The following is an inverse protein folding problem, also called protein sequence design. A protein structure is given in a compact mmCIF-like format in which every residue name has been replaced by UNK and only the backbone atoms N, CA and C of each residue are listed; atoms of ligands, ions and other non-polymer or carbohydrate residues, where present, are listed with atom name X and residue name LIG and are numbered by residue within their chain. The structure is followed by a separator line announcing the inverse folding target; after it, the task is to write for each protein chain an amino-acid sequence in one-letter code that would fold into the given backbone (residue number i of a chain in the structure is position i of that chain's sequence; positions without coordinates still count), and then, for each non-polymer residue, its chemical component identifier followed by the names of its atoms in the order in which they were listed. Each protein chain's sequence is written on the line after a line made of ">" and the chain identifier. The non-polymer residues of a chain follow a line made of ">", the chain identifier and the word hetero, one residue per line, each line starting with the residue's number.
data_IF_564970402041
#
_entry.id   IF_564970402041
#
_cell.length_a   1.000
_cell.length_b   1.000
_cell.length_c   1.000
_cell.angle_alpha   90.00
_cell.angle_beta   90.00
_cell.angle_gamma   90.00
#
_symmetry.space_group_name_H-M   'P 1'
#
loop_
_entity.id
_entity.type
_entity.pdbx_description
1 polymer ?
#
# COMPACT_ATOMS: atom_id res chain seq x y z
N UNK A 1 -25.31 9.01 -20.13
CA UNK A 1 -24.08 10.12 -19.32
C UNK A 1 -24.73 9.97 -17.97
N UNK A 2 -24.35 9.32 -17.23
CA UNK A 2 -24.31 10.05 -15.90
C UNK A 2 -23.70 11.56 -15.16
N UNK A 3 -24.17 12.62 -14.87
CA UNK A 3 -23.85 13.70 -14.13
C UNK A 3 -22.36 13.56 -13.26
N UNK A 4 -21.50 14.54 -13.25
CA UNK A 4 -19.86 14.39 -12.64
C UNK A 4 -20.16 13.98 -10.83
N UNK A 5 -21.39 14.19 -10.30
CA UNK A 5 -22.01 14.53 -9.46
C UNK A 5 -21.74 13.13 -8.79
N UNK A 6 -23.04 12.13 -9.80
CA UNK A 6 -23.16 10.92 -9.18
C UNK A 6 -21.89 10.02 -9.53
N UNK A 7 -20.89 10.09 -9.97
CA UNK A 7 -19.43 9.32 -9.98
C UNK A 7 -18.93 9.77 -8.77
N UNK A 8 -18.64 10.96 -7.88
CA UNK A 8 -18.63 11.03 -6.94
C UNK A 8 -19.45 10.88 -5.44
N UNK A 9 -20.56 10.68 -5.80
CA UNK A 9 -21.59 9.94 -4.43
C UNK A 9 -20.89 8.43 -4.67
N UNK A 10 -20.61 7.57 -5.53
CA UNK A 10 -20.14 6.38 -5.88
C UNK A 10 -18.85 6.11 -4.72
N UNK A 11 -18.09 7.30 -5.21
CA UNK A 11 -16.62 6.96 -4.92
C UNK A 11 -16.81 7.30 -3.29
N UNK A 12 -17.39 8.16 -2.79
CA UNK A 12 -17.38 8.47 -1.03
C UNK A 12 -18.41 7.00 -0.69
N UNK A 13 -19.37 6.35 -1.68
CA UNK A 13 -19.98 5.19 -0.61
C UNK A 13 -19.07 3.61 -0.51
N UNK A 14 -18.23 3.64 -1.67
CA UNK A 14 -16.96 2.88 -1.59
C UNK A 14 -16.31 2.83 -0.62
N UNK A 15 -16.08 4.17 -0.29
CA UNK A 15 -15.16 4.53 1.27
C UNK A 15 -16.13 4.43 2.01
N UNK A 16 -17.06 5.08 2.47
CA UNK A 16 -18.37 4.59 3.71
C UNK A 16 -17.82 3.55 3.88
N UNK A 17 -18.11 2.47 2.97
CA UNK A 17 -18.10 1.34 2.67
C UNK A 17 -16.77 1.05 3.81
N UNK A 18 -15.62 1.11 2.77
CA UNK A 18 -13.97 0.45 3.17
C UNK A 18 -13.54 1.45 4.59
N UNK A 19 -13.69 2.42 4.81
CA UNK A 19 -14.38 3.27 5.88
C UNK A 19 -14.45 2.48 7.23
N UNK A 20 -16.11 1.87 6.85
CA UNK A 20 -16.92 1.02 8.37
C UNK A 20 -16.38 -0.07 8.38
N UNK A 21 -15.47 -0.91 6.88
CA UNK A 21 -14.86 -2.86 6.78
C UNK A 21 -14.19 -2.81 7.33
N UNK A 22 -12.64 -1.83 6.93
CA UNK A 22 -11.72 -1.61 7.26
C UNK A 22 -11.24 -0.79 8.32
N UNK A 23 -11.63 0.43 8.84
CA UNK A 23 -11.59 0.94 10.27
C UNK A 23 -10.69 2.51 10.17
N UNK A 24 -11.46 3.24 10.30
CA UNK A 24 -10.83 4.64 9.63
C UNK A 24 -11.69 5.39 9.01
N UNK A 25 -11.68 7.24 8.94
CA UNK A 25 -11.81 8.28 8.55
C UNK A 25 -10.79 8.12 6.56
N UNK A 26 -11.88 7.74 5.97
CA UNK A 26 -11.61 8.03 4.52
C UNK A 26 -11.42 9.66 4.57
N UNK A 27 -10.69 10.10 4.10
CA UNK A 27 -10.44 11.45 3.19
C UNK A 27 -10.19 11.15 1.89
N UNK A 28 -10.86 11.44 0.94
CA UNK A 28 -11.12 11.56 -0.46
C UNK A 28 -10.52 13.18 -0.76
N UNK A 29 -9.42 13.45 -1.23
CA UNK A 29 -8.81 13.97 -1.77
C UNK A 29 -10.30 15.70 -2.49
N UNK A 30 -11.33 14.64 -2.22
CA UNK A 30 -12.05 15.57 -3.42
C UNK A 30 -13.41 16.64 -2.41
N UNK A 31 -13.25 16.52 -1.20
CA UNK A 31 -13.03 17.83 -0.28
C UNK A 31 -12.60 18.55 0.26
N UNK A 32 -12.25 19.46 -1.11
CA UNK A 32 -11.81 20.78 -0.54
C UNK A 32 -13.45 21.93 -1.00
N UNK A 33 -13.95 21.67 0.30
CA UNK A 33 -15.05 22.65 -0.09
C UNK A 33 -15.03 23.56 1.15
N UNK A 34 -14.97 24.82 1.42
CA UNK A 34 -14.97 25.78 2.56
C UNK A 34 -16.43 25.47 3.05
N UNK A 35 -15.86 25.88 4.72
CA UNK A 35 -17.36 26.52 5.66
C UNK A 35 -17.44 25.17 6.48
N UNK A 36 -17.26 24.87 7.38
CA UNK A 36 -17.64 26.10 8.55
C UNK A 36 -17.07 25.99 10.01
N UNK A 37 -16.66 27.23 10.73
CA UNK A 37 -16.25 27.13 12.02
C UNK A 37 -16.42 27.05 13.00
N UNK A 38 -16.34 25.98 14.15
CA UNK A 38 -16.91 26.17 15.10
C UNK A 38 -15.41 25.46 16.40
N UNK A 39 -15.09 26.19 17.47
CA UNK A 39 -14.32 26.01 18.03
C UNK A 39 -14.37 25.35 18.84
N UNK A 40 -12.44 24.35 19.53
CA UNK A 40 -12.45 24.34 20.63
C UNK A 40 -10.81 24.39 20.74
N UNK A 41 -10.50 25.37 21.84
CA UNK A 41 -8.88 25.74 22.48
C UNK A 41 -8.92 24.20 23.11
N UNK A 42 -7.62 23.84 23.44
CA UNK A 42 -6.68 24.26 23.70
C UNK A 42 -4.74 24.10 23.44
N UNK A 43 -3.98 24.18 23.54
CA UNK A 43 -2.89 24.56 22.77
C UNK A 43 -1.70 23.39 23.62
N UNK A 44 -0.80 22.71 22.60
CA UNK A 44 0.45 22.38 22.92
C UNK A 44 1.38 21.99 22.30
N UNK A 45 1.94 23.05 22.03
CA UNK A 45 3.24 22.49 21.02
C UNK A 45 3.81 21.46 21.08
N UNK A 46 4.20 20.63 20.25
CA UNK A 46 5.25 19.74 19.84
C UNK A 46 5.82 19.74 18.71
N UNK A 47 7.14 19.99 18.87
CA UNK A 47 8.27 20.00 17.61
C UNK A 47 8.83 18.80 17.72
N UNK A 48 8.36 17.88 17.86
CA UNK A 48 9.13 16.73 17.26
C UNK A 48 8.08 15.54 16.75
N UNK A 49 8.03 15.71 15.28
CA UNK A 49 7.24 14.68 14.68
C UNK A 49 8.23 13.74 14.26
N UNK A 50 8.42 12.20 14.91
CA UNK A 50 8.71 10.98 14.47
C UNK A 50 7.29 10.53 13.66
N UNK A 51 8.05 10.00 12.33
CA UNK A 51 6.78 9.04 11.26
C UNK A 51 7.04 7.79 12.13
N UNK A 52 6.74 7.04 11.81
CA UNK A 52 6.51 4.81 11.99
C UNK A 52 7.55 5.01 11.21
N UNK A 53 8.76 4.23 12.62
CA UNK A 53 10.08 3.94 12.37
C UNK A 53 9.23 2.35 12.59
N UNK A 54 10.36 1.16 11.51
CA UNK A 54 9.65 -0.13 11.69
C UNK A 54 11.24 -0.30 12.66
N UNK A 55 11.18 -0.42 13.58
CA UNK A 55 12.55 -1.10 14.28
C UNK A 55 12.03 -2.36 14.71
N UNK A 56 12.73 -3.57 14.06
CA UNK A 56 12.77 -4.73 14.24
C UNK A 56 13.45 -5.12 13.29
N UNK A 57 14.54 -5.07 13.17
CA UNK A 57 15.48 -6.25 12.26
C UNK A 57 15.04 -7.34 13.32
N UNK A 58 15.43 -8.64 13.14
CA UNK A 58 15.77 -9.79 12.91
C UNK A 58 16.01 -10.93 12.07
N UNK A 59 17.13 -10.96 12.47
CA UNK A 59 18.01 -11.96 11.57
C UNK A 59 17.80 -13.13 11.77
N UNK A 60 16.44 -13.93 10.88
CA UNK A 60 16.51 -15.25 9.75
C UNK A 60 16.18 -15.65 8.99
N UNK A 61 16.22 -15.04 7.66
CA UNK A 61 16.20 -16.10 6.66
C UNK A 61 17.72 -16.09 5.87
N UNK A 62 18.48 -16.92 6.37
CA UNK A 62 19.63 -17.28 5.41
C UNK A 62 19.05 -17.53 3.79
N UNK A 63 20.56 -16.65 3.18
CA UNK A 63 20.60 -16.59 1.70
C UNK A 63 20.53 -17.82 0.79
N UNK A 64 19.68 -18.49 0.28
CA UNK A 64 20.47 -19.78 -0.45
C UNK A 64 21.64 -19.92 -1.26
N UNK A 65 22.49 -20.67 -0.51
CA UNK A 65 23.96 -20.18 -1.42
C UNK A 65 23.77 -20.93 -2.73
N UNK A 66 24.11 -20.99 -3.76
CA UNK A 66 24.06 -21.78 -4.98
C UNK A 66 24.99 -23.42 -4.79
N UNK A 67 24.57 -24.25 -5.05
CA UNK A 67 25.10 -25.67 -4.91
C UNK A 67 25.49 -26.45 -5.91
N UNK A 68 26.73 -26.03 -6.20
CA UNK A 68 27.41 -26.82 -7.02
C UNK A 68 27.38 -28.23 -6.65
N UNK A 69 26.94 -29.04 -8.37
CA UNK A 69 27.16 -30.10 -8.07
C UNK A 69 27.15 -30.57 -9.55
N UNK A 70 28.27 -30.73 -10.18
CA UNK A 70 28.51 -31.47 -11.36
C UNK A 70 27.86 -32.80 -11.99
N UNK A 71 26.83 -32.95 -12.48
CA UNK A 71 26.41 -34.73 -13.76
C UNK A 71 26.43 -34.14 -14.64
N UNK A 72 26.96 -35.25 -15.77
CA UNK A 72 26.78 -35.22 -17.18
C UNK A 72 25.54 -35.79 -17.20
N UNK A 73 24.68 -35.71 -17.95
CA UNK A 73 24.37 -36.46 -19.51
C UNK A 73 23.51 -35.80 -20.52
N UNK A 74 24.01 -36.03 -21.73
CA UNK A 74 23.67 -35.77 -23.72
C UNK A 74 22.11 -35.65 -23.58
N UNK A 75 21.60 -35.11 -24.34
CA UNK A 75 20.46 -35.07 -25.70
C UNK A 75 19.54 -34.99 -25.39
N UNK A 76 18.51 -34.53 -25.80
CA UNK A 76 18.25 -34.29 -27.03
C UNK A 76 17.10 -32.79 -27.53
N UNK A 77 17.27 -32.11 -28.59
CA UNK A 77 16.36 -31.21 -29.03
C UNK A 77 15.05 -31.58 -29.23
N UNK A 78 14.44 -30.34 -28.87
CA UNK A 78 12.98 -29.62 -29.25
C UNK A 78 13.54 -27.95 -29.46
N UNK A 79 13.56 -27.51 -30.84
CA UNK A 79 13.59 -26.64 -31.33
C UNK A 79 12.32 -25.42 -31.44
N UNK A 80 12.32 -24.73 -30.18
CA UNK A 80 11.44 -23.23 -30.17
C UNK A 80 11.72 -21.91 -30.21
N UNK A 81 11.16 -20.73 -31.27
CA UNK A 81 12.25 -19.72 -31.83
C UNK A 81 12.36 -18.52 -30.73
N UNK A 82 13.60 -18.61 -30.29
CA UNK A 82 14.32 -17.74 -29.86
C UNK A 82 14.57 -15.96 -30.22
N UNK A 83 13.33 -14.82 -29.65
CA UNK A 83 13.31 -13.70 -30.06
C UNK A 83 15.01 -13.25 -29.46
N UNK A 84 15.86 -12.60 -29.72
CA UNK A 84 17.06 -12.14 -29.69
C UNK A 84 17.25 -11.27 -28.32
N UNK A 85 16.67 -11.29 -27.24
CA UNK A 85 17.18 -10.40 -25.90
C UNK A 85 18.47 -10.30 -25.93
N UNK A 86 19.35 -9.36 -26.29
CA UNK A 86 20.63 -9.05 -26.15
C UNK A 86 21.01 -9.10 -25.05
N UNK A 87 21.45 -9.18 -24.40
CA UNK A 87 21.95 -9.55 -22.62
C UNK A 87 22.41 -8.46 -22.31
N UNK A 88 21.77 -7.30 -21.83
CA UNK A 88 21.91 -6.35 -21.47
C UNK A 88 23.27 -6.67 -20.20
N UNK A 89 24.56 -6.06 -20.80
CA UNK A 89 25.74 -6.52 -19.42
C UNK A 89 25.48 -5.39 -18.88
N UNK A 90 26.24 -5.90 -17.17
CA UNK A 90 26.06 -5.34 -16.05
C UNK A 90 26.63 -4.03 -16.32
N UNK A 91 27.56 -3.91 -17.08
CA UNK A 91 28.36 -2.59 -16.83
C UNK A 91 27.51 -1.48 -17.68
N UNK A 92 26.56 -1.39 -18.29
CA UNK A 92 25.39 -0.31 -18.59
C UNK A 92 24.60 0.73 -17.74
N UNK A 93 25.04 0.35 -16.64
CA UNK A 93 24.19 1.00 -15.41
C UNK A 93 25.44 2.20 -15.65
N UNK A 94 26.83 2.65 -15.86
CA UNK A 94 27.44 3.72 -16.02
C UNK A 94 26.81 4.76 -17.01
N UNK A 95 25.72 4.58 -17.62
CA UNK A 95 25.20 5.38 -18.60
C UNK A 95 24.25 6.28 -18.12
N UNK A 96 23.75 5.37 -17.19
CA UNK A 96 22.49 6.37 -16.38
C UNK A 96 22.30 7.49 -16.50
N UNK A 97 21.93 8.21 -16.79
CA UNK A 97 21.52 9.33 -16.67
C UNK A 97 20.79 10.45 -15.19
N UNK A 98 21.31 10.31 -14.24
CA UNK A 98 21.08 10.40 -13.27
C UNK A 98 20.05 11.37 -12.69
N UNK A 99 20.01 12.82 -13.86
CA UNK A 99 19.12 14.13 -13.82
C UNK A 99 18.12 13.76 -14.58
N UNK A 100 18.22 13.35 -15.83
CA UNK A 100 17.23 12.98 -16.43
C UNK A 100 15.86 11.97 -15.67
N UNK A 101 16.59 10.99 -14.87
CA UNK A 101 15.90 9.60 -13.70
C UNK A 101 15.05 10.58 -13.25
N UNK A 102 15.99 11.18 -12.55
CA UNK A 102 15.03 12.39 -11.06
C UNK A 102 14.42 13.06 -11.84
N UNK A 103 14.13 13.66 -12.85
CA UNK A 103 12.96 14.56 -13.99
C UNK A 103 12.18 13.53 -14.04
N UNK A 104 12.06 11.97 -14.87
CA UNK A 104 11.38 11.20 -15.46
C UNK A 104 10.59 10.53 -13.99
N UNK A 105 10.88 10.52 -12.70
CA UNK A 105 10.65 10.08 -11.39
C UNK A 105 9.49 10.89 -10.80
N UNK A 106 9.81 12.34 -11.10
CA UNK A 106 8.94 13.23 -10.62
C UNK A 106 7.55 13.30 -11.72
N UNK A 107 7.81 13.14 -12.77
CA UNK A 107 6.89 13.50 -13.81
C UNK A 107 5.70 12.07 -13.35
N UNK A 108 6.42 10.87 -13.29
CA UNK A 108 5.85 9.68 -12.82
C UNK A 108 5.17 9.51 -11.71
N UNK A 109 5.53 10.29 -10.88
CA UNK A 109 4.76 10.10 -9.56
C UNK A 109 3.88 10.85 -9.56
N UNK A 110 3.98 12.26 -10.28
CA UNK A 110 2.58 13.46 -10.51
C UNK A 110 1.44 12.71 -11.45
N UNK A 111 2.24 11.73 -12.78
CA UNK A 111 1.33 11.06 -13.28
C UNK A 111 0.29 10.38 -12.53
N UNK A 112 1.03 9.35 -12.06
CA UNK A 112 0.59 8.51 -10.39
C UNK A 112 -0.94 9.18 -10.04
N UNK A 113 -0.04 10.29 -9.09
CA UNK A 113 -1.56 11.68 -8.85
C UNK A 113 -2.40 11.77 -9.48
N UNK A 114 -2.21 12.34 -10.56
CA UNK A 114 -3.27 12.76 -11.77
C UNK A 114 -4.16 11.52 -12.20
N UNK A 115 -3.98 10.33 -11.97
CA UNK A 115 -5.07 8.97 -12.30
C UNK A 115 -5.95 9.28 -10.77
N UNK A 116 -5.60 9.39 -9.66
CA UNK A 116 -5.95 9.54 -8.50
C UNK A 116 -6.85 10.80 -8.17
N UNK A 117 -6.76 11.81 -8.96
CA UNK A 117 -7.52 13.10 -8.54
C UNK A 117 -6.85 14.19 -7.84
N UNK A 118 -5.51 13.13 -7.31
CA UNK A 118 -4.33 14.81 -6.71
C UNK A 118 -3.59 15.78 -7.38
N UNK A 119 -3.30 16.91 -6.35
CA UNK A 119 -2.68 17.64 -7.28
C UNK A 119 -0.93 17.71 -7.89
N UNK A 120 -0.51 17.69 -8.24
CA UNK A 120 0.86 17.24 -8.42
C UNK A 120 1.68 18.10 -7.65
N UNK A 121 2.79 17.75 -7.06
CA UNK A 121 3.76 17.78 -6.35
C UNK A 121 4.98 18.65 -7.02
N UNK A 122 5.15 19.33 -6.28
CA UNK A 122 6.73 20.76 -6.76
C UNK A 122 7.54 20.04 -6.18
N UNK A 123 8.88 20.00 -7.20
CA UNK A 123 10.08 19.68 -6.45
C UNK A 123 10.77 20.93 -6.05
N UNK A 124 11.86 20.63 -5.22
CA UNK A 124 11.92 21.75 -4.53
C UNK A 124 13.85 21.69 -3.83
N UNK A 125 14.50 22.81 -4.06
CA UNK A 125 16.51 22.48 -3.73
C UNK A 125 16.54 21.78 -2.16
N UNK A 126 15.75 22.40 -1.56
CA UNK A 126 16.16 21.68 -0.22
C UNK A 126 16.11 20.16 0.11
N UNK A 127 14.64 19.87 -0.37
CA UNK A 127 14.61 18.16 -0.61
C UNK A 127 15.47 17.39 -1.05
N UNK A 128 15.83 18.19 -2.51
CA UNK A 128 16.33 17.57 -3.36
C UNK A 128 17.88 17.33 -3.37
N UNK A 129 18.32 18.25 -2.25
CA UNK A 129 19.32 18.00 -1.45
C UNK A 129 20.00 16.95 -0.59
N UNK A 130 18.76 17.12 0.23
CA UNK A 130 18.51 16.06 1.38
C UNK A 130 18.11 14.49 0.63
N UNK A 131 17.49 14.56 -0.14
CA UNK A 131 16.78 12.91 -0.74
C UNK A 131 18.31 12.70 -1.54
N UNK A 132 19.20 13.52 -1.92
CA UNK A 132 20.56 13.29 -2.57
C UNK A 132 21.82 12.88 -1.75
N UNK A 133 21.17 13.14 -0.40
CA UNK A 133 22.49 12.81 0.67
C UNK A 133 22.06 11.58 1.22
N UNK A 134 20.99 11.11 1.11
CA UNK A 134 20.43 9.73 1.60
C UNK A 134 20.63 8.93 0.61
N UNK A 135 20.46 8.65 -0.89
CA UNK A 135 21.28 7.86 -1.61
C UNK A 135 22.31 7.87 -1.77
N UNK A 136 23.40 8.81 -1.47
CA UNK A 136 24.79 8.58 -1.58
C UNK A 136 25.09 7.92 -0.61
N UNK A 137 24.31 8.04 0.88
CA UNK A 137 24.76 7.40 1.83
C UNK A 137 24.53 5.59 1.81
N UNK A 138 23.79 5.33 0.88
CA UNK A 138 23.08 3.99 0.79
C UNK A 138 24.48 3.47 -0.05
N UNK A 139 25.09 3.72 -0.79
CA UNK A 139 26.14 3.10 -2.01
C UNK A 139 27.49 2.60 -1.22
N UNK A 140 27.04 3.06 -0.12
CA UNK A 140 28.15 2.25 1.34
C UNK A 140 27.42 1.05 2.11
N UNK A 141 26.73 1.68 2.19
CA UNK A 141 25.63 0.82 3.21
C UNK A 141 24.49 -0.05 3.15
N UNK A 142 24.10 0.24 1.88
CA UNK A 142 22.87 -0.39 0.99
C UNK A 142 21.26 0.69 2.20
N UNK A 143 20.28 0.55 1.58
CA UNK A 143 19.12 0.92 2.59
C UNK A 143 18.77 0.63 3.98
N UNK A 144 19.03 1.94 5.13
CA UNK A 144 18.89 2.05 6.46
C UNK A 144 17.64 1.30 6.89
N UNK A 145 16.36 1.55 6.51
CA UNK A 145 15.20 1.25 6.65
C UNK A 145 15.14 2.79 7.80
N UNK A 146 15.26 4.10 7.18
CA UNK A 146 15.25 5.32 7.61
C UNK A 146 15.69 5.73 8.93
N UNK A 147 16.93 4.38 9.59
CA UNK A 147 17.68 4.97 10.89
C UNK A 147 18.52 6.04 10.81
N UNK A 148 18.92 6.56 9.60
CA UNK A 148 19.61 8.11 9.12
C UNK A 148 18.85 8.82 9.09
N UNK A 149 17.03 8.85 8.48
CA UNK A 149 16.29 9.88 8.63
C UNK A 149 15.82 10.91 9.54
N UNK A 150 15.83 12.16 9.26
CA UNK A 150 16.12 13.07 9.95
C UNK A 150 14.84 14.22 9.59
N UNK A 151 13.61 14.69 9.77
CA UNK A 151 12.57 15.48 9.01
C UNK A 151 13.38 16.99 9.66
N UNK A 152 14.26 17.34 10.33
CA UNK A 152 14.89 18.69 10.16
C UNK A 152 15.64 18.77 9.58
N UNK A 153 16.50 18.07 8.85
CA UNK A 153 16.87 17.90 7.80
C UNK A 153 16.43 19.04 5.91
N UNK A 154 14.43 18.76 6.31
CA UNK A 154 14.24 19.33 5.12
C UNK A 154 13.68 20.20 5.17
N UNK A 155 13.87 21.29 6.51
CA UNK A 155 14.00 22.88 6.81
C UNK A 155 14.01 23.39 5.42
N UNK A 156 12.57 24.55 4.76
CA UNK A 156 11.51 24.84 5.87
C UNK A 156 10.54 23.51 5.47
N UNK A 157 11.04 22.29 4.69
CA UNK A 157 9.62 21.64 4.44
C UNK A 157 9.39 20.68 5.17
N UNK A 158 9.64 20.91 6.26
CA UNK A 158 9.69 19.20 7.58
C UNK A 158 8.49 19.35 8.15
N UNK A 159 7.40 19.83 7.53
CA UNK A 159 5.95 19.16 8.38
C UNK A 159 5.53 18.56 7.59
N UNK A 160 4.47 17.81 7.97
CA UNK A 160 3.72 16.40 7.42
C UNK A 160 4.89 15.61 6.96
N UNK A 161 6.42 15.77 7.23
CA UNK A 161 7.41 14.70 6.41
C UNK A 161 7.40 13.06 6.60
N UNK A 162 7.74 13.12 4.88
CA UNK A 162 7.42 11.19 4.75
C UNK A 162 9.02 11.18 3.54
N UNK A 163 9.58 10.07 3.83
CA UNK A 163 10.31 9.58 3.18
C UNK A 163 9.84 8.15 2.34
N UNK A 164 10.47 8.06 1.52
CA UNK A 164 10.31 6.81 0.77
C UNK A 164 11.67 6.44 0.42
N UNK A 165 12.12 5.19 0.34
CA UNK A 165 13.68 4.62 -0.19
C UNK A 165 13.47 3.53 -0.21
N UNK A 166 14.13 3.16 -1.72
CA UNK A 166 14.30 1.73 -2.11
C UNK A 166 15.78 1.33 -2.99
N UNK A 167 16.40 0.72 -3.07
CA UNK A 167 17.05 -0.50 -4.08
C UNK A 167 16.77 -1.25 -5.10
N UNK A 168 17.41 -0.88 -6.47
CA UNK A 168 17.09 -1.97 -6.99
C UNK A 168 17.97 -2.15 -7.95
N UNK A 169 18.92 -3.40 -7.99
CA UNK A 169 19.62 -3.71 -9.26
C UNK A 169 19.66 -3.49 -10.37
N UNK A 170 20.71 -3.36 -11.20
CA UNK A 170 20.39 -3.03 -12.65
C UNK A 170 20.10 -4.09 -13.64
N UNK A 171 20.32 -5.19 -13.26
CA UNK A 171 20.06 -6.24 -13.71
C UNK A 171 18.32 -6.36 -13.51
N UNK A 172 17.40 -5.87 -12.41
CA UNK A 172 15.99 -6.14 -12.47
C UNK A 172 15.68 -4.72 -13.06
N UNK A 173 16.19 -3.55 -12.92
CA UNK A 173 16.25 -2.57 -13.74
C UNK A 173 16.03 -2.32 -15.57
N UNK A 174 17.89 -3.27 -15.92
CA UNK A 174 17.18 -3.54 -16.92
C UNK A 174 17.63 -2.52 -18.23
N UNK A 175 17.77 -1.20 -17.88
CA UNK A 175 17.49 -0.49 -19.13
C UNK A 175 18.46 0.79 -18.51
N UNK A 176 18.77 1.69 -19.39
CA UNK A 176 19.81 3.37 -19.06
C UNK A 176 18.32 4.38 -19.57
N UNK A 177 16.98 3.76 -20.04
CA UNK A 177 16.08 5.25 -20.42
C UNK A 177 15.42 5.70 -18.94
N UNK A 178 15.29 6.93 -19.01
CA UNK A 178 15.28 7.03 -17.37
C UNK A 178 13.25 7.20 -17.17
N UNK A 179 12.55 7.46 -18.20
CA UNK A 179 11.36 7.40 -18.37
C UNK A 179 11.04 5.42 -18.00
N UNK A 180 11.64 4.93 -18.49
CA UNK A 180 11.43 3.09 -17.63
C UNK A 180 11.88 2.79 -16.82
N UNK A 181 13.13 3.46 -15.79
CA UNK A 181 13.71 3.50 -14.81
C UNK A 181 12.80 3.91 -13.98
N UNK A 182 11.64 5.19 -14.25
CA UNK A 182 10.97 5.97 -13.36
C UNK A 182 9.92 4.91 -13.07
N UNK A 183 9.20 4.63 -14.22
CA UNK A 183 7.75 3.90 -14.65
C UNK A 183 8.10 2.49 -13.69
N UNK A 184 9.55 1.62 -13.60
CA UNK A 184 9.69 0.82 -12.61
C UNK A 184 9.85 0.89 -11.03
N UNK A 185 10.74 1.45 -10.87
CA UNK A 185 10.48 2.76 -9.40
C UNK A 185 9.40 3.03 -8.63
N UNK A 186 8.58 3.83 -9.57
CA UNK A 186 7.49 4.44 -8.96
C UNK A 186 6.74 3.02 -8.64
N UNK A 187 6.60 2.15 -9.52
CA UNK A 187 5.74 0.82 -9.72
C UNK A 187 6.13 0.11 -8.34
N UNK A 188 7.91 -0.02 -7.98
CA UNK A 188 7.57 -0.38 -6.94
C UNK A 188 7.69 -0.19 -5.66
N UNK A 189 7.70 1.47 -5.37
CA UNK A 189 6.84 1.48 -4.15
C UNK A 189 4.99 1.82 -4.56
N UNK A 190 4.78 1.30 -5.51
CA UNK A 190 3.47 1.60 -5.14
C UNK A 190 2.59 -0.31 -5.04
N UNK A 191 3.65 -1.46 -5.49
CA UNK A 191 3.36 -2.19 -5.62
C UNK A 191 3.68 -2.94 -4.57
N UNK A 192 4.98 -2.87 -3.77
CA UNK A 192 6.01 -3.63 -3.09
C UNK A 192 6.21 -4.75 -3.75
N UNK A 193 5.91 -5.33 -4.77
CA UNK A 193 6.25 -6.39 -5.32
C UNK A 193 7.41 -7.05 -4.58
N UNK A 194 8.80 -6.49 -4.55
CA UNK A 194 9.89 -7.43 -3.86
C UNK A 194 10.36 -7.10 -2.90
N UNK A 195 9.51 -6.21 -1.98
CA UNK A 195 9.30 -6.43 -0.42
C UNK A 195 9.16 -7.10 0.19
N UNK A 196 10.12 -7.98 1.32
CA UNK A 196 9.73 -9.29 2.06
C UNK A 196 8.35 -9.16 2.85
N UNK A 197 7.86 -8.14 2.84
CA UNK A 197 6.90 -7.55 3.94
C UNK A 197 6.21 -6.53 3.69
N UNK A 198 5.51 -6.54 2.77
CA UNK A 198 4.86 -5.29 1.64
C UNK A 198 3.83 -4.68 2.84
N UNK A 199 3.90 -3.39 3.07
CA UNK A 199 3.19 -2.66 4.23
C UNK A 199 2.80 -1.37 3.38
N UNK A 200 2.83 -0.96 2.18
CA UNK A 200 2.20 -0.01 1.25
C UNK A 200 2.25 1.51 1.75
N UNK A 201 3.56 1.53 2.51
CA UNK A 201 3.63 2.88 3.38
C UNK A 201 4.11 3.50 2.24
N UNK A 202 5.26 3.14 1.53
CA UNK A 202 5.71 3.99 0.14
C UNK A 202 4.35 4.70 -1.17
N UNK A 203 3.23 3.68 -0.98
CA UNK A 203 2.38 4.27 -1.78
C UNK A 203 1.12 5.20 -0.92
N UNK A 204 1.41 4.96 0.00
CA UNK A 204 0.85 5.75 0.96
C UNK A 204 1.28 7.13 0.73
N UNK A 205 2.93 7.70 0.71
CA UNK A 205 3.35 8.76 1.16
C UNK A 205 3.11 9.12 -0.16
N UNK A 206 3.32 8.76 -1.46
CA UNK A 206 3.16 9.11 -2.55
C UNK A 206 1.91 10.06 -3.55
N UNK A 207 0.45 8.72 -2.65
CA UNK A 207 -0.98 8.96 -2.78
C UNK A 207 -1.06 10.39 -1.52
N UNK A 208 -0.22 10.65 -0.38
CA UNK A 208 -0.62 11.58 0.44
C UNK A 208 -1.25 13.21 -0.52
N UNK A 209 -2.52 13.17 0.28
CA UNK A 209 -3.34 14.73 -0.46
C UNK A 209 -3.00 15.95 0.42
N UNK A 210 -2.74 15.63 1.69
CA UNK A 210 -1.88 17.11 2.50
C UNK A 210 -0.64 17.00 2.00
N UNK A 211 0.02 17.07 0.98
CA UNK A 211 1.19 17.43 0.76
C UNK A 211 1.95 17.80 -0.10
N UNK A 212 2.78 19.09 -0.48
CA UNK A 212 2.86 19.68 -1.73
C UNK A 212 3.95 19.67 -2.70
N UNK A 213 5.19 19.48 -1.26
CA UNK A 213 6.53 19.52 -1.93
C UNK A 213 7.38 17.91 -1.83
N UNK A 214 7.92 17.75 -2.99
CA UNK A 214 8.80 16.41 -3.11
C UNK A 214 10.63 16.77 -2.93
N UNK A 215 11.64 16.11 -2.84
CA UNK A 215 12.73 16.10 -3.29
C UNK A 215 12.95 14.86 -3.66
N UNK A 216 14.11 14.28 -4.84
CA UNK A 216 14.31 13.32 -5.52
C UNK A 216 15.88 12.89 -5.41
N UNK A 217 16.50 11.79 -4.69
CA UNK A 217 17.51 11.30 -4.59
C UNK A 217 17.52 10.09 -5.38
N UNK A 218 18.86 9.87 -6.24
CA UNK A 218 19.39 8.66 -7.03
C UNK A 218 20.27 9.01 -7.35
N UNK A 219 21.07 7.54 -6.81
CA UNK A 219 22.46 7.27 -6.50
C UNK A 219 22.99 5.83 -6.93
N UNK A 220 23.93 5.58 -8.01
CA UNK A 220 24.35 4.51 -8.73
C UNK A 220 25.71 3.50 -7.66
N UNK A 221 25.60 2.81 -7.01
CA UNK A 221 26.43 1.92 -6.58
C UNK A 221 27.82 1.91 -7.88
N UNK A 222 28.78 1.20 -6.94
CA UNK A 222 29.98 0.65 -8.31
C UNK A 222 29.78 -0.52 -9.23
N UNK A 223 28.54 -1.64 -7.98
CA UNK A 223 28.20 -2.65 -8.62
C UNK A 223 27.05 -2.98 -9.35
N UNK A 224 26.60 -1.51 -9.57
CA UNK A 224 24.89 -1.79 -10.27
C UNK A 224 23.76 -1.86 -9.76
N UNK A 225 24.23 -1.36 -8.10
CA UNK A 225 23.03 -1.19 -7.48
C UNK A 225 22.71 0.20 -7.27
N UNK A 226 21.18 0.50 -8.00
CA UNK A 226 20.64 1.76 -8.22
C UNK A 226 20.06 2.12 -6.72
N UNK A 227 20.16 3.30 -5.85
CA UNK A 227 19.21 3.54 -4.72
C UNK A 227 18.11 5.18 -5.20
N UNK A 228 17.07 5.01 -4.40
CA UNK A 228 15.92 5.95 -4.41
C UNK A 228 15.53 6.49 -3.66
N UNK A 229 15.49 7.99 -3.10
CA UNK A 229 14.74 8.39 -2.28
C UNK A 229 13.43 9.39 -2.77
N UNK A 230 12.85 9.68 -2.20
CA UNK A 230 11.33 10.98 -2.27
C UNK A 230 11.51 10.92 -0.74
N UNK A 231 12.08 12.23 -0.80
CA UNK A 231 11.90 13.38 0.77
C UNK A 231 10.11 14.15 0.51
N UNK A 232 9.34 14.21 0.99
CA UNK A 232 8.44 14.48 0.53
C UNK A 232 7.21 15.47 2.14
N UNK A 233 6.75 16.30 2.19
CA UNK A 233 6.49 16.90 3.19
C UNK A 233 6.32 19.00 2.32
N UNK A 234 5.84 19.83 3.70
CA UNK A 234 5.38 21.12 3.58
C UNK A 234 6.45 22.09 4.39
N UNK A 235 5.91 22.91 3.87
CA UNK A 235 6.31 24.34 4.43
C UNK A 235 5.06 24.50 5.33
N UNK A 236 4.94 26.27 5.83
CA UNK A 236 4.23 26.40 7.07
C UNK A 236 3.23 26.68 6.01
N UNK A 237 3.34 27.86 5.30
CA UNK A 237 1.95 27.97 4.26
C UNK A 237 1.18 27.05 3.51
N UNK A 238 2.01 25.76 2.85
CA UNK A 238 0.87 24.68 2.75
C UNK A 238 0.78 23.53 3.89
N UNK A 239 0.92 23.84 4.79
CA UNK A 239 0.50 23.13 6.17
C UNK A 239 -0.52 23.61 6.71
N UNK A 240 -1.27 24.88 6.37
CA UNK A 240 -1.86 25.51 7.05
C UNK A 240 -2.89 25.78 6.33
N UNK A 241 -2.76 25.13 5.13
CA UNK A 241 -4.28 25.07 3.82
C UNK A 241 -4.86 23.81 4.50
N UNK A 242 -4.61 23.23 5.44
CA UNK A 242 -5.18 21.48 5.66
C UNK A 242 -5.46 21.69 7.14
N UNK A 243 -6.59 21.01 7.56
CA UNK A 243 -7.31 20.39 9.14
C UNK A 243 -5.80 19.48 9.63
N UNK A 244 -5.62 19.94 10.65
CA UNK A 244 -4.51 19.12 11.79
C UNK A 244 -5.66 17.91 11.77
N UNK A 245 -6.45 17.73 12.59
CA UNK A 245 -7.50 16.62 12.53
C UNK A 245 -7.38 15.58 11.37
N UNK A 246 -7.35 16.51 10.39
CA UNK A 246 -7.40 15.31 8.93
C UNK A 246 -5.88 14.67 8.69
N UNK A 247 -5.26 15.59 8.83
CA UNK A 247 -3.96 15.34 8.42
C UNK A 247 -3.13 14.15 9.40
N UNK A 248 -3.91 14.61 11.14
CA UNK A 248 -3.76 13.68 11.98
C UNK A 248 -4.26 12.20 11.80
N UNK A 249 -5.13 12.54 11.43
CA UNK A 249 -6.06 10.99 11.30
C UNK A 249 -5.36 10.20 9.89
N UNK A 250 -4.74 11.16 8.63
CA UNK A 250 -4.20 10.58 7.80
C UNK A 250 -2.86 9.99 7.94
N UNK A 251 -2.27 10.57 8.91
CA UNK A 251 -0.52 10.19 9.79
C UNK A 251 -1.49 8.82 10.53
N UNK A 252 -2.02 8.53 11.30
CA UNK A 252 -2.48 7.34 12.25
C UNK A 252 -3.01 6.44 11.20
N UNK A 253 -3.00 6.40 9.94
CA UNK A 253 -3.33 5.02 8.99
C UNK A 253 -1.87 4.68 9.10
N UNK A 254 -1.48 3.37 9.76
CA UNK A 254 -0.55 2.82 9.76
C UNK A 254 -0.91 1.64 8.71
N UNK A 255 0.08 0.93 8.33
CA UNK A 255 0.55 -0.73 7.84
C UNK A 255 -0.59 -0.31 6.82
N UNK A 256 -0.69 0.73 5.62
CA UNK A 256 -2.20 0.66 4.79
C UNK A 256 -3.80 0.08 5.25
N UNK A 257 -4.02 0.90 6.59
CA UNK A 257 -5.21 1.03 6.94
C UNK A 257 -6.20 1.81 5.79
N UNK A 258 -5.25 2.26 4.85
CA UNK A 258 -6.03 3.07 3.62
C UNK A 258 -5.25 2.96 2.57
N UNK A 259 -4.38 2.18 1.96
CA UNK A 259 -3.66 2.97 0.48
C UNK A 259 -4.86 1.64 -0.37
N UNK A 260 -6.38 2.40 0.29
CA UNK A 260 -6.62 3.86 -0.90
C UNK A 260 -7.28 3.17 -2.42
N UNK A 261 -8.11 3.00 -2.16
CA UNK A 261 -9.01 2.69 -3.88
C UNK A 261 -8.00 3.78 -4.76
N UNK A 262 -7.17 3.25 -5.37
CA UNK A 262 -6.25 4.02 -6.20
C UNK A 262 -5.81 3.33 -7.26
N UNK A 263 -5.70 4.05 -8.53
CA UNK A 263 -5.47 3.17 -9.75
C UNK A 263 -3.96 3.96 -10.55
N UNK A 264 -3.04 2.87 -11.02
CA UNK A 264 -2.19 3.03 -11.34
C UNK A 264 -1.99 1.72 -12.48
N UNK A 265 -2.16 2.41 -13.54
CA UNK A 265 -2.65 1.93 -15.11
C UNK A 265 -1.47 0.49 -15.55
N UNK A 266 0.20 1.38 -15.01
CA UNK A 266 0.90 0.33 -15.04
C UNK A 266 1.14 -1.08 -13.93
N UNK A 267 0.44 -0.96 -12.59
CA UNK A 267 0.09 -1.98 -11.90
C UNK A 267 -1.42 -2.78 -11.76
N UNK A 268 -2.18 -2.25 -13.27
CA UNK A 268 -3.37 -2.43 -13.66
C UNK A 268 -3.64 -3.32 -14.77
N UNK A 269 -1.71 -2.98 -15.26
CA UNK A 269 -2.22 -3.72 -16.80
C UNK A 269 -2.69 -4.74 -16.92
N UNK A 270 -2.76 -5.70 -16.28
CA UNK A 270 -3.18 -7.11 -16.23
C UNK A 270 -4.57 -7.31 -15.93
N UNK A 271 -5.12 -5.89 -15.96
CA UNK A 271 -6.79 -6.10 -15.62
C UNK A 271 -8.06 -5.64 -16.23
N UNK A 272 -7.71 -6.41 -17.64
CA UNK A 272 -8.14 -6.53 -19.03
C UNK A 272 -9.46 -6.52 -19.65
N UNK A 273 -9.71 -7.66 -18.26
CA UNK A 273 -11.72 -7.91 -18.76
C UNK A 273 -12.13 -7.27 -18.09
N UNK A 274 -13.92 -7.55 -18.74
CA UNK A 274 -14.96 -6.55 -17.97
C UNK A 274 -15.12 -6.53 -16.81
N UNK A 275 -14.28 -7.34 -15.66
CA UNK A 275 -14.74 -7.41 -14.12
C UNK A 275 -14.13 -5.65 -13.74
N UNK A 276 -13.35 -5.00 -15.14
CA UNK A 276 -12.24 -4.29 -14.25
C UNK A 276 -13.15 -2.88 -15.05
N UNK A 277 -13.65 -3.23 -15.62
CA UNK A 277 -14.98 -2.08 -16.79
C UNK A 277 -15.45 -1.39 -16.15
N UNK A 278 -15.74 -0.04 -15.51
CA UNK A 278 -16.54 0.63 -14.86
C UNK A 278 -17.84 1.38 -15.83
N UNK A 279 -18.80 0.80 -15.46
CA UNK A 279 -20.13 1.39 -16.40
C UNK A 279 -21.07 2.05 -15.59
N UNK A 280 -22.16 2.48 -15.94
CA UNK A 280 -23.29 3.22 -15.27
C UNK A 280 -23.71 2.58 -14.03
N UNK A 281 -23.83 1.25 -13.81
CA UNK A 281 -24.49 0.74 -12.53
C UNK A 281 -23.23 0.06 -11.89
N UNK A 282 -22.25 -0.29 -12.15
CA UNK A 282 -21.02 -1.12 -12.12
C UNK A 282 -19.67 -0.11 -11.85
N UNK A 283 -19.56 0.21 -10.50
CA UNK A 283 -17.99 0.80 -10.54
C UNK A 283 -16.97 -0.12 -9.22
N UNK A 284 -15.51 -0.24 -9.46
CA UNK A 284 -15.19 -0.85 -9.60
C UNK A 284 -13.76 0.13 -8.20
N UNK A 285 -13.09 -0.49 -7.07
CA UNK A 285 -12.20 0.12 -6.25
C UNK A 285 -11.32 -0.65 -6.09
N UNK A 286 -10.57 -0.61 -5.96
CA UNK A 286 -8.60 -1.41 -5.76
C UNK A 286 -9.15 -1.54 -4.20
N UNK A 287 -8.52 -2.64 -3.77
CA UNK A 287 -8.47 -3.86 -2.75
C UNK A 287 -7.86 -4.56 -2.69
N UNK A 288 -6.82 -4.47 -2.19
CA UNK A 288 -5.66 -5.46 -2.02
C UNK A 288 -5.95 -6.37 -0.35
N UNK A 289 -5.96 -7.59 -0.25
CA UNK A 289 -6.21 -8.29 0.87
C UNK A 289 -7.26 -9.77 0.05
N UNK A 290 -8.27 -9.98 0.80
CA UNK A 290 -9.15 -10.62 0.64
C UNK A 290 -10.16 -10.95 1.51
N UNK A 291 -11.21 -11.51 1.79
CA UNK A 291 -12.63 -11.69 2.05
C UNK A 291 -12.36 -13.40 2.82
N UNK A 292 -13.11 -13.33 3.62
CA UNK A 292 -13.62 -14.61 4.50
C UNK A 292 -14.67 -14.80 4.66
N UNK A 293 -15.60 -16.04 3.86
CA UNK A 293 -17.07 -15.95 3.76
C UNK A 293 -17.46 -16.41 5.66
N UNK A 294 -18.65 -16.18 5.85
CA UNK A 294 -19.18 -16.37 6.88
C UNK A 294 -19.45 -18.01 7.53
N UNK A 295 -20.47 -18.03 8.21
CA UNK A 295 -20.88 -19.36 8.78
C UNK A 295 -21.88 -19.95 7.86
N UNK A 296 -22.07 -19.37 6.96
CA UNK A 296 -22.87 -20.00 5.90
C UNK A 296 -22.17 -19.86 4.51
N UNK A 297 -23.19 -20.84 3.71
CA UNK A 297 -22.88 -20.89 2.32
C UNK A 297 -23.30 -19.41 1.30
N UNK A 298 -22.25 -19.15 0.72
CA UNK A 298 -21.98 -17.72 0.46
C UNK A 298 -22.25 -17.75 -0.92
N UNK A 299 -23.00 -16.82 -1.25
CA UNK A 299 -23.87 -16.74 -3.16
C UNK A 299 -22.93 -15.49 -3.50
N UNK A 300 -22.27 -16.09 -4.75
CA UNK A 300 -21.89 -15.31 -5.83
C UNK A 300 -22.55 -15.29 -6.66
N UNK A 301 -22.93 -13.68 -7.14
CA UNK A 301 -22.93 -12.64 -8.10
C UNK A 301 -22.04 -12.47 -8.59
N UNK A 302 -23.07 -12.15 -9.99
CA UNK A 302 -21.88 -12.30 -11.25
C UNK A 302 -21.73 -10.64 -11.82
N UNK A 303 -21.16 -9.74 -12.34
CA UNK A 303 -20.64 -8.44 -12.55
C UNK A 303 -21.71 -8.12 -13.26
N UNK A 304 -22.99 -8.30 -13.51
CA UNK A 304 -24.78 -7.62 -13.67
C UNK A 304 -25.35 -8.08 -12.18
N UNK A 305 -24.82 -8.33 -11.51
CA UNK A 305 -25.88 -8.37 -10.41
C UNK A 305 -27.11 -9.51 -10.12
N UNK A 306 -26.90 -10.62 -11.22
CA UNK A 306 -27.28 -11.46 -11.36
C UNK A 306 -26.71 -13.02 -10.44
N UNK A 307 -27.64 -13.43 -9.28
CA UNK A 307 -27.33 -14.71 -8.85
C UNK A 307 -26.45 -15.69 -9.13
N UNK A 308 -25.29 -16.37 -9.33
CA UNK A 308 -25.23 -17.18 -10.06
C UNK A 308 -25.62 -18.90 -9.00
N UNK A 309 -25.80 -19.80 -9.99
CA UNK A 309 -26.62 -21.26 -9.63
C UNK A 309 -25.58 -22.08 -9.44
N UNK A 310 -24.33 -21.84 -10.36
CA UNK A 310 -23.71 -23.10 -10.70
C UNK A 310 -22.49 -22.95 -9.92
N UNK A 311 -22.16 -21.48 -8.73
CA UNK A 311 -21.14 -21.38 -8.01
C UNK A 311 -21.66 -21.12 -6.49
N UNK A 312 -21.22 -21.42 -5.61
CA UNK A 312 -21.31 -20.87 -4.74
C UNK A 312 -20.14 -21.39 -3.61
N UNK A 313 -19.50 -19.96 -2.29
CA UNK A 313 -18.00 -20.19 -1.36
C UNK A 313 -18.97 -21.40 -0.32
N UNK A 314 -17.82 -21.98 0.13
CA UNK A 314 -18.53 -22.72 1.37
C UNK A 314 -18.50 -22.05 2.48
N UNK A 315 -18.56 -21.70 3.84
CA UNK A 315 -18.75 -21.40 5.25
C UNK A 315 -17.15 -21.47 5.62
N UNK A 316 -16.85 -19.85 6.11
CA UNK A 316 -15.42 -19.85 6.87
C UNK A 316 -14.68 -20.05 5.94
N UNK A 317 -14.57 -19.95 4.68
CA UNK A 317 -13.71 -19.91 3.70
C UNK A 317 -12.74 -18.77 3.23
N UNK A 318 -11.52 -18.56 3.07
CA UNK A 318 -11.00 -17.74 2.45
C UNK A 318 -10.44 -17.01 1.22
N UNK A 319 -10.50 -15.80 0.55
CA UNK A 319 -10.63 -15.65 -0.96
C UNK A 319 -10.05 -14.15 -0.93
N UNK A 320 -8.64 -14.38 -1.47
CA UNK A 320 -8.27 -13.08 -2.29
C UNK A 320 -9.41 -12.32 -2.87
N UNK A 321 -9.15 -11.12 -2.87
CA UNK A 321 -9.84 -10.50 -3.75
C UNK A 321 -9.13 -9.02 -3.95
N UNK A 322 -9.20 -8.79 -5.23
CA UNK A 322 -8.00 -7.75 -6.16
C UNK A 322 -8.99 -6.44 -6.11
N UNK A 323 -10.47 -6.35 -6.21
CA UNK A 323 -11.65 -4.79 -6.20
C UNK A 323 -12.40 -5.06 -5.34
N UNK A 324 -12.88 -4.28 -4.95
CA UNK A 324 -14.59 -4.48 -4.35
C UNK A 324 -15.25 -3.32 -5.60
N UNK A 325 -16.58 -4.42 -6.35
CA UNK A 325 -17.19 -3.68 -7.23
C UNK A 325 -18.47 -3.36 -6.23
N UNK A 326 -18.63 -1.94 -7.07
CA UNK A 326 -20.48 -1.23 -6.83
C UNK A 326 -21.31 -1.91 -7.60
N UNK A 327 -22.58 -2.51 -7.19
CA UNK A 327 -23.29 -3.65 -8.04
C UNK A 327 -24.67 -2.87 -7.60
N UNK A 328 -25.45 -1.96 -8.81
CA UNK A 328 -26.54 -1.64 -8.19
C UNK A 328 -26.67 -0.93 -7.24
N UNK A 329 -25.83 0.17 -6.65
CA UNK A 329 -25.34 0.26 -5.08
C UNK A 329 -25.12 0.10 -4.18
N UNK A 330 -24.67 -1.63 -4.29
CA UNK A 330 -24.69 -2.74 -3.17
C UNK A 330 -23.02 -2.61 -3.54
N UNK A 331 -22.82 -3.47 -2.32
CA UNK A 331 -20.96 -3.72 -2.28
C UNK A 331 -20.61 -5.13 -2.41
N UNK A 332 -19.70 -5.51 -2.87
CA UNK A 332 -19.23 -6.91 -3.73
C UNK A 332 -17.53 -7.00 -3.38
N UNK A 333 -17.69 -8.01 -3.04
CA UNK A 333 -15.62 -8.46 -3.05
C UNK A 333 -15.41 -9.54 -4.77
N UNK A 334 -14.53 -9.17 -5.14
CA UNK A 334 -13.86 -9.88 -6.12
C UNK A 334 -13.77 -10.82 -5.88
N UNK A 335 -13.68 -12.59 -6.75
CA UNK A 335 -13.54 -13.74 -5.76
C UNK A 335 -13.23 -14.55 -7.22
N UNK A 336 -13.39 -14.46 -8.60
CA UNK A 336 -13.00 -15.02 -9.36
C UNK A 336 -13.68 -14.18 -10.67
N UNK A 337 -13.33 -14.91 -12.40
CA UNK A 337 -14.01 -13.96 -12.86
C UNK A 337 -15.37 -14.11 -12.99
N UNK A 338 -16.05 -13.06 -12.74
CA UNK A 338 -17.19 -12.76 -13.57
C UNK A 338 -17.90 -13.24 -11.98
N UNK A 339 -17.32 -13.44 -11.13
CA UNK A 339 -17.64 -13.49 -9.67
C UNK A 339 -18.07 -12.92 -8.33
N UNK A 340 -18.46 -12.72 -7.53
CA UNK A 340 -18.74 -11.64 -6.47
C UNK A 340 -19.73 -11.91 -5.24
N UNK A 341 -18.52 -11.63 -4.61
CA UNK A 341 -19.36 -12.01 -2.62
C UNK A 341 -19.99 -10.74 -2.45
N UNK A 342 -21.21 -10.72 -1.74
CA UNK A 342 -21.55 -9.83 -1.16
C UNK A 342 -21.04 -9.00 0.02
N UNK A 343 -20.65 -8.17 0.37
CA UNK A 343 -20.13 -7.60 1.55
C UNK A 343 -20.59 -7.83 2.27
N UNK A 344 -22.58 -8.08 2.68
CA UNK A 344 -22.96 -8.17 4.32
C UNK A 344 -22.40 -9.49 4.43
N UNK A 345 -22.08 -10.46 3.09
CA UNK A 345 -21.71 -12.69 3.54
C UNK A 345 -20.29 -12.26 4.13
N UNK A 346 -19.42 -11.54 4.52
CA UNK A 346 -18.34 -11.53 4.27
C UNK A 346 -17.25 -10.99 5.39
N UNK A 347 -16.28 -11.56 6.08
CA UNK A 347 -15.49 -10.50 6.49
C UNK A 347 -14.45 -9.94 5.63
N UNK A 348 -14.32 -9.01 5.34
CA UNK A 348 -12.89 -8.41 4.73
C UNK A 348 -11.43 -8.52 5.69
N UNK A 349 -10.32 -8.35 4.81
CA UNK A 349 -9.38 -8.68 5.56
C UNK A 349 -7.93 -8.16 4.93
N UNK A 350 -6.67 -7.33 5.24
CA UNK A 350 -5.90 -7.56 4.48
C UNK A 350 -4.73 -8.27 5.47
N UNK A 351 -3.71 -8.72 4.45
CA UNK A 351 -2.73 -9.10 4.47
C UNK A 351 -1.41 -8.77 4.67
N UNK A 352 -1.40 -7.49 4.82
CA UNK A 352 0.25 -6.86 4.89
C UNK A 352 1.03 -6.81 6.39
N UNK A 353 0.34 -7.73 6.69
CA UNK A 353 0.99 -8.48 8.46
C UNK A 353 1.50 -9.56 8.70
N UNK A 354 1.58 -10.21 7.21
CA UNK A 354 1.92 -11.99 7.48
C UNK A 354 3.00 -12.09 7.95
N UNK A 355 3.43 -12.13 8.86
CA UNK A 355 4.54 -13.05 9.88
C UNK A 355 4.78 -11.71 11.03
N UNK A 356 4.40 -10.71 11.14
CA UNK A 356 4.10 -9.74 12.26
C UNK A 356 3.77 -9.97 13.58
N UNK A 357 4.87 -9.72 14.69
CA UNK A 357 3.91 -10.06 16.00
C UNK A 357 3.68 -9.53 16.84
N UNK A 358 2.26 -9.52 17.62
CA UNK A 358 1.88 -8.88 18.75
C UNK A 358 1.70 -8.78 19.82
N UNK A 359 1.78 -8.67 21.21
CA UNK A 359 1.93 -8.77 22.26
C UNK A 359 0.50 -8.43 23.18
N UNK A 360 -0.41 -9.57 23.90
CA UNK A 360 -1.20 -8.82 24.46
C UNK A 360 -0.85 -7.97 25.43
N UNK A 361 -1.49 -7.00 25.89
CA UNK A 361 -1.30 -6.19 26.97
C UNK A 361 -1.94 -6.67 28.00
N UNK A 362 -3.02 -7.03 28.02
CA UNK A 362 -4.24 -7.92 28.64
C UNK A 362 -4.32 -9.23 28.90
N UNK A 363 -5.02 -10.28 29.30
CA UNK A 363 -5.68 -10.95 29.31
C UNK A 363 -6.97 -10.98 28.08
N UNK A 364 -6.73 -10.91 26.82
CA UNK A 364 -7.50 -10.67 25.15
C UNK A 364 -8.26 -11.08 24.84
N UNK A 365 -9.51 -10.94 24.58
CA UNK A 365 -10.58 -11.65 23.93
C UNK A 365 -10.02 -12.15 22.70
N UNK A 366 -10.89 -13.22 22.53
CA UNK A 366 -10.71 -14.20 21.19
C UNK A 366 -11.93 -13.69 20.45
N UNK A 367 -12.18 -13.42 19.18
CA UNK A 367 -13.12 -13.21 18.60
C UNK A 367 -13.34 -13.95 17.28
N UNK A 368 -14.29 -14.21 16.66
CA UNK A 368 -14.50 -14.97 15.56
C UNK A 368 -14.52 -13.82 14.26
N UNK A 369 -14.92 -14.42 13.26
CA UNK A 369 -14.72 -13.64 11.40
C UNK A 369 -16.22 -12.70 11.52
N UNK A 370 -17.04 -13.11 12.46
CA UNK A 370 -18.27 -12.51 12.60
C UNK A 370 -18.17 -11.37 13.66
N UNK A 371 -17.41 -11.53 14.61
CA UNK A 371 -16.83 -10.93 15.21
C UNK A 371 -17.38 -11.17 16.87
N UNK A 372 -17.65 -12.11 16.88
CA UNK A 372 -18.60 -12.62 18.23
C UNK A 372 -17.64 -13.03 19.31
N UNK A 373 -17.60 -12.86 20.66
CA UNK A 373 -16.64 -13.50 21.85
C UNK A 373 -16.96 -14.83 21.32
N UNK A 374 -16.01 -15.51 21.54
CA UNK A 374 -15.66 -16.90 21.34
C UNK A 374 -15.91 -17.92 22.43
N UNK A 375 -15.70 -17.08 23.96
CA UNK A 375 -15.43 -17.28 24.96
C UNK A 375 -14.39 -17.80 25.66
N UNK A 376 -13.07 -17.47 24.74
CA UNK A 376 -11.55 -17.74 24.98
C UNK A 376 -11.13 -16.61 25.10
N UNK A 377 -9.90 -16.44 26.23
CA UNK A 377 -8.39 -15.35 26.14
C UNK A 377 -7.60 -15.85 25.93
N UNK A 378 -6.88 -15.08 25.18
CA UNK A 378 -5.15 -15.48 25.86
C UNK A 378 -4.48 -14.83 26.84
N UNK A 379 -3.59 -15.36 27.51
CA UNK A 379 -3.01 -14.73 28.88
C UNK A 379 -2.42 -13.48 28.33
N UNK A 380 -2.09 -12.57 29.17
CA UNK A 380 -1.52 -10.86 28.94
C UNK A 380 0.07 -11.62 28.65
N UNK A 381 0.82 -10.48 27.86
CA UNK A 381 2.08 -10.72 27.25
C UNK A 381 2.43 -11.90 26.96
N UNK A 382 1.53 -12.57 26.68
CA UNK A 382 1.86 -13.41 25.27
C UNK A 382 1.99 -12.96 23.74
N UNK A 383 2.85 -13.34 22.92
CA UNK A 383 3.03 -13.24 21.94
C UNK A 383 2.19 -13.66 20.78
N UNK A 384 2.24 -13.48 19.61
CA UNK A 384 1.13 -14.46 18.70
C UNK A 384 1.75 -13.44 17.13
N UNK A 385 2.11 -14.37 16.43
CA UNK A 385 2.04 -14.18 14.87
C UNK A 385 0.83 -13.57 14.50
N UNK A 386 0.81 -12.83 13.25
CA UNK A 386 -0.08 -12.57 12.88
C UNK A 386 -0.35 -12.59 11.35
N UNK A 387 -1.41 -12.78 10.38
CA UNK A 387 -0.97 -12.63 9.14
C UNK A 387 -1.96 -11.78 8.29
N UNK A 388 -3.13 -11.22 9.42
CA UNK A 388 -4.60 -10.39 8.53
C UNK A 388 -5.20 -9.25 9.82
N UNK A 389 -5.15 -8.33 9.04
CA UNK A 389 -6.31 -7.27 9.74
C UNK A 389 -7.06 -7.60 9.48
N UNK A 390 -8.65 -7.26 9.89
CA UNK A 390 -9.90 -6.86 9.66
C UNK A 390 -10.35 -5.88 11.14
N UNK A 391 -11.49 -5.36 10.72
CA UNK A 391 -12.32 -4.56 11.56
C UNK A 391 -13.61 -5.63 12.45
N UNK A 392 -13.60 -5.93 13.22
CA UNK A 392 -14.74 -6.30 14.42
C UNK A 392 -15.86 -6.51 14.02
N UNK A 393 -16.58 -6.67 13.07
CA UNK A 393 -18.01 -6.11 12.42
C UNK A 393 -19.19 -5.35 13.22
N UNK A 394 -18.65 -6.17 15.06
CA UNK A 394 -19.73 -5.67 15.90
C UNK A 394 -19.71 -4.45 16.58
N UNK A 395 -18.13 -4.46 16.91
CA UNK A 395 -17.37 -3.43 17.82
C UNK A 395 -16.69 -2.15 16.88
N UNK A 396 -16.42 -2.61 15.83
CA UNK A 396 -15.77 -1.75 15.49
C UNK A 396 -14.18 -1.35 15.42
N UNK A 397 -14.14 -2.13 16.14
CA UNK A 397 -12.48 -2.02 16.35
C UNK A 397 -11.58 -2.83 15.74
N UNK A 398 -10.30 -1.98 15.24
CA UNK A 398 -9.46 -3.19 14.67
C UNK A 398 -8.98 -4.67 15.17
N UNK A 399 -8.83 -5.44 14.35
CA UNK A 399 -8.69 -6.63 14.88
C UNK A 399 -7.34 -7.53 14.09
N UNK A 400 -6.61 -8.58 14.81
CA UNK A 400 -5.30 -8.88 14.54
C UNK A 400 -5.82 -10.63 14.58
N UNK A 401 -5.57 -11.75 12.88
CA UNK A 401 -5.64 -12.80 13.12
C UNK A 401 -4.88 -13.85 13.82
N UNK A 402 -5.02 -14.33 14.76
CA UNK A 402 -4.21 -15.45 15.22
C UNK A 402 -4.31 -16.59 15.36
N UNK A 403 -4.97 -17.35 14.54
CA UNK A 403 -5.50 -18.22 14.06
C UNK A 403 -6.81 -18.18 13.27
N UNK A 404 -7.38 -19.43 12.55
CA UNK A 404 -8.32 -19.73 12.35
C UNK A 404 -9.86 -19.52 12.81
N UNK A 405 -10.49 -18.28 11.91
CA UNK A 405 -11.50 -18.19 12.72
C UNK A 405 -11.18 -17.29 14.62
N UNK A 406 -10.42 -16.66 14.39
CA UNK A 406 -9.87 -16.43 15.77
C UNK A 406 -8.89 -14.75 15.25
N UNK A 407 -9.23 -13.93 16.40
CA UNK A 407 -8.97 -12.37 16.64
C UNK A 407 -8.57 -12.01 17.98
N UNK A 408 -7.59 -11.23 18.01
CA UNK A 408 -7.80 -10.33 18.55
C UNK A 408 -7.76 -8.69 18.36
N UNK A 409 -8.64 -7.87 19.08
CA UNK A 409 -8.59 -6.53 19.09
C UNK A 409 -7.33 -5.44 19.66
N UNK A 410 -7.07 -4.55 18.32
CA UNK A 410 -5.92 -3.86 18.52
C UNK A 410 -5.98 -3.27 19.76
N UNK A 411 -6.70 -2.61 20.81
CA UNK A 411 -6.73 -2.35 21.66
C UNK A 411 -6.57 -3.10 23.34
N UNK A 412 -6.42 -4.14 22.72
CA UNK A 412 -5.99 -5.36 23.46
C UNK A 412 -4.03 -6.12 23.35
N UNK A 413 -3.85 -5.37 22.45
CA UNK A 413 -2.33 -5.83 21.77
C UNK A 413 -1.72 -4.19 21.96
N UNK A 414 -0.22 -4.61 21.82
CA UNK A 414 0.72 -3.70 21.71
C UNK A 414 1.50 -4.62 20.37
N UNK A 415 1.94 -3.70 19.44
CA UNK A 415 2.81 -4.39 18.35
C UNK A 415 4.29 -4.17 18.68
N UNK A 416 5.10 -5.45 18.57
CA UNK A 416 6.18 -5.61 18.76
C UNK A 416 7.62 -5.16 17.73
#
# INVERSE_FOLDING_TARGET
>A
MFSKTKKVAILLAASALLATSFGGNVVYADEANATDSTNTTDVKNDTTVSTATNTNSDTNNQVVKPSSSSSNNSDSHVSESTNSATAKTQAAYSNIDIMAVKTAMLNELNRLRAQNGLNALSSVTELNNYAQSRTDSFTKTGVDNHAGWNSANMYPYYLDAEENIAQMPYSMIGTTDPTIIAEKITHEFYSETYDPEPNYGHRKNMLNPYIEYVGIGVSVGSDGMIYFSQEMGNNQESHSKYNASDIYAYYLTNENDYANVSKYDLADGNRKNADYVARDNYQVADVRGGVTTKDQKTVIYDRNGNKRVDLALAPNTSWASDIIAIIDGNFYYHVCTNGFVSAKDALPWASFLSGTTVTATTNAKVYDDNGYYTGKTVPAKSAWIVDRRAVNPSTKIKMYRIGTNAWIQQNQLVRN
#
